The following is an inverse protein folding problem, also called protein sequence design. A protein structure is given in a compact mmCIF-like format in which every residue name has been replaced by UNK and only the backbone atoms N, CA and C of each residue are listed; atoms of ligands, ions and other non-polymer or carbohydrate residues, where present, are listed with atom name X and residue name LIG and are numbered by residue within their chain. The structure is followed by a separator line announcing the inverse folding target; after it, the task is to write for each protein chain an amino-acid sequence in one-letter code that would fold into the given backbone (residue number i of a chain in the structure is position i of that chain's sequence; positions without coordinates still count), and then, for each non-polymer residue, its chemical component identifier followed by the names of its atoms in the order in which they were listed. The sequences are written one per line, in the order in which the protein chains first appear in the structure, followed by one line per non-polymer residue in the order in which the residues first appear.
data_IF_536960549153
#
_entry.id   IF_536960549153
#
_cell.length_a   1.000
_cell.length_b   1.000
_cell.length_c   1.000
_cell.angle_alpha   90.00
_cell.angle_beta   90.00
_cell.angle_gamma   90.00
#
_symmetry.space_group_name_H-M   'P 1'
#
loop_
_entity.id
_entity.type
_entity.pdbx_description
1 polymer ?
#
# COMPACT_ATOMS: atom_id res chain seq x y z
N UNK A 1 9.37 21.92 -10.63
CA UNK A 1 8.82 21.88 -9.17
C UNK A 1 7.99 21.22 -8.69
N UNK A 2 7.03 21.31 -8.99
CA UNK A 2 5.98 19.78 -8.71
C UNK A 2 6.45 18.05 -8.65
N UNK A 3 7.22 17.63 -9.46
CA UNK A 3 8.22 16.74 -9.74
C UNK A 3 9.26 16.45 -8.05
N UNK A 4 9.92 17.49 -7.98
CA UNK A 4 11.00 17.27 -6.90
C UNK A 4 10.00 16.96 -5.32
N UNK A 5 8.75 18.29 -5.21
CA UNK A 5 8.44 18.31 -4.16
C UNK A 5 7.24 16.19 -4.46
N UNK A 6 7.19 15.94 -5.09
CA UNK A 6 6.76 14.60 -5.28
C UNK A 6 7.42 13.55 -4.60
N UNK A 7 8.43 13.99 -5.51
CA UNK A 7 10.33 12.89 -5.14
C UNK A 7 10.44 12.77 -3.54
N UNK A 8 10.17 13.69 -2.91
CA UNK A 8 10.53 14.45 -1.52
C UNK A 8 9.38 13.82 -0.80
N UNK A 9 8.03 13.63 -1.15
CA UNK A 9 7.51 12.93 -0.28
C UNK A 9 7.08 11.73 -0.46
N UNK A 10 7.83 11.14 -1.69
CA UNK A 10 8.21 9.72 -1.97
C UNK A 10 9.06 9.11 -0.87
N UNK A 11 10.28 9.96 -0.98
CA UNK A 11 11.27 9.73 -0.53
C UNK A 11 11.10 9.99 1.12
N UNK A 12 10.27 10.50 1.91
CA UNK A 12 9.30 10.59 3.07
C UNK A 12 8.12 8.86 3.60
N UNK A 13 8.40 9.11 2.59
CA UNK A 13 7.35 7.86 2.79
C UNK A 13 8.68 6.01 3.46
N UNK A 14 9.52 6.55 3.04
CA UNK A 14 10.40 4.91 3.68
C UNK A 14 11.64 5.63 4.71
N UNK A 15 11.51 6.78 4.90
CA UNK A 15 11.65 7.43 6.02
C UNK A 15 11.46 6.98 7.72
N UNK A 16 12.29 6.63 8.57
CA UNK A 16 11.65 5.55 9.82
C UNK A 16 11.12 4.24 9.64
N UNK A 17 10.43 3.87 10.78
CA UNK A 17 10.50 2.30 10.44
C UNK A 17 8.59 2.45 9.61
N UNK A 18 8.31 1.27 8.89
CA UNK A 18 7.28 1.55 7.83
C UNK A 18 5.88 1.82 8.31
N UNK A 19 5.76 1.35 9.72
CA UNK A 19 4.42 1.59 10.82
C UNK A 19 4.41 2.90 11.31
N UNK A 20 5.57 3.80 11.44
CA UNK A 20 5.54 5.54 11.79
C UNK A 20 4.19 5.92 11.65
N UNK A 21 4.29 7.19 12.19
CA UNK A 21 3.29 7.92 12.08
C UNK A 21 3.85 8.95 10.72
N UNK A 22 5.20 9.56 10.46
CA UNK A 22 5.55 10.66 9.92
C UNK A 22 5.55 9.67 8.09
N UNK A 23 5.86 8.73 8.03
CA UNK A 23 5.71 7.86 6.50
C UNK A 23 4.37 7.75 6.20
N UNK A 24 3.15 7.93 7.31
CA UNK A 24 1.89 7.70 6.70
C UNK A 24 1.35 9.26 6.34
N UNK A 25 2.02 10.12 7.02
CA UNK A 25 2.01 11.83 6.75
C UNK A 25 2.27 11.48 5.82
N UNK A 26 3.17 11.73 5.17
CA UNK A 26 3.92 11.66 3.82
C UNK A 26 3.02 11.23 2.28
N UNK A 27 1.92 9.59 2.70
CA UNK A 27 1.28 9.37 1.85
C UNK A 27 0.13 9.92 1.92
N UNK A 28 -0.34 10.70 2.94
CA UNK A 28 -1.83 11.28 3.03
C UNK A 28 -1.12 12.86 2.00
N UNK A 29 -0.13 13.20 1.92
CA UNK A 29 0.16 14.43 1.37
C UNK A 29 0.01 13.61 0.31
N UNK A 30 0.76 12.57 -0.68
CA UNK A 30 0.60 12.48 -2.16
C UNK A 30 -0.50 12.03 -2.42
N UNK A 31 -1.69 11.48 -1.53
CA UNK A 31 -2.98 11.66 -1.70
C UNK A 31 -3.52 12.71 -2.05
N UNK A 32 -3.03 14.30 -1.75
CA UNK A 32 -3.70 15.17 -1.63
C UNK A 32 -3.43 16.01 -2.80
N UNK A 33 -1.90 16.16 -3.49
CA UNK A 33 -1.53 15.35 -4.81
C UNK A 33 -1.83 15.38 -5.68
N UNK A 34 -2.74 13.66 -5.38
CA UNK A 34 -3.57 12.95 -6.42
C UNK A 34 -3.09 13.34 -7.86
N UNK A 35 -2.13 13.36 -8.35
CA UNK A 35 -2.09 13.68 -9.91
C UNK A 35 -1.58 12.25 -10.31
N UNK A 36 -1.74 12.22 -11.86
CA UNK A 36 -1.20 11.09 -13.08
C UNK A 36 0.51 11.12 -12.64
N UNK A 37 1.30 11.77 -12.40
CA UNK A 37 2.46 11.77 -12.02
C UNK A 37 2.56 10.60 -10.47
N UNK A 38 1.84 11.17 -9.63
CA UNK A 38 2.02 10.33 -8.54
C UNK A 38 1.27 8.85 -8.53
N UNK A 39 0.65 8.43 -9.42
CA UNK A 39 -0.21 7.37 -9.65
C UNK A 39 1.01 6.46 -10.23
N UNK A 40 1.46 6.69 -11.55
CA UNK A 40 2.89 6.53 -12.78
C UNK A 40 4.08 6.33 -11.40
N UNK A 41 4.48 7.01 -10.61
CA UNK A 41 5.76 6.92 -9.90
C UNK A 41 5.21 5.68 -9.03
N UNK A 42 4.07 5.66 -8.17
CA UNK A 42 3.74 4.51 -7.47
C UNK A 42 3.57 3.15 -7.96
N UNK A 43 2.93 3.01 -9.35
CA UNK A 43 3.06 1.89 -10.19
C UNK A 43 4.52 1.35 -10.45
N UNK A 44 5.51 2.08 -10.92
CA UNK A 44 7.00 2.33 -10.66
C UNK A 44 7.01 1.09 -9.34
N UNK A 45 7.02 2.06 -8.27
CA UNK A 45 7.69 1.43 -7.13
C UNK A 45 6.62 -0.06 -6.86
N UNK A 46 6.03 -0.16 -7.69
CA UNK A 46 5.44 -1.57 -7.21
C UNK A 46 6.33 -2.64 -8.13
N UNK A 47 7.06 -2.15 -8.73
CA UNK A 47 8.00 -2.67 -9.55
C UNK A 47 9.34 -3.32 -9.45
N UNK A 48 9.97 -2.01 -8.16
CA UNK A 48 10.79 -2.04 -7.56
C UNK A 48 11.44 -3.17 -6.79
N UNK A 49 12.88 -3.76 -7.09
CA UNK A 49 13.65 -4.63 -6.38
C UNK A 49 13.68 -4.72 -4.87
N UNK A 50 13.23 -3.85 -4.38
CA UNK A 50 13.34 -3.04 -2.88
C UNK A 50 11.40 -3.92 -2.53
N UNK A 51 11.48 -4.97 -1.87
CA UNK A 51 10.18 -5.26 -1.02
C UNK A 51 9.39 -4.38 -0.42
N UNK A 52 10.42 -2.94 0.49
CA UNK A 52 9.70 -1.96 1.17
C UNK A 52 9.03 -0.87 0.22
N UNK A 53 9.77 -0.87 -1.18
CA UNK A 53 9.12 -0.38 -2.10
C UNK A 53 7.97 -0.10 -2.56
N UNK A 54 8.09 -1.50 -3.05
CA UNK A 54 6.94 -2.59 -3.17
C UNK A 54 5.78 -2.28 -2.50
N UNK A 55 5.86 -2.31 -1.50
CA UNK A 55 4.87 -2.09 -0.05
C UNK A 55 4.25 -0.81 -0.22
N UNK A 56 4.96 0.48 -0.09
CA UNK A 56 4.94 1.69 -0.17
C UNK A 56 4.14 1.97 -1.89
N UNK A 57 4.63 1.48 -2.61
CA UNK A 57 3.80 1.74 -3.89
C UNK A 57 2.52 1.35 -3.77
N UNK A 58 2.23 0.40 -3.22
CA UNK A 58 1.22 0.20 -2.98
C UNK A 58 -0.12 0.42 -2.13
N UNK A 59 0.76 0.98 -0.70
CA UNK A 59 -0.01 2.28 0.02
C UNK A 59 -0.35 3.34 -0.42
N UNK A 60 0.22 3.77 -1.42
CA UNK A 60 0.00 5.10 -2.24
C UNK A 60 -0.73 5.03 -3.29
N UNK A 61 -0.72 3.78 -3.75
CA UNK A 61 -1.85 3.65 -4.87
C UNK A 61 -3.17 3.17 -4.14
N UNK A 62 -3.23 2.76 -3.08
CA UNK A 62 -4.52 2.10 -2.28
C UNK A 62 -5.26 3.86 -2.10
N UNK A 63 -4.63 4.62 -2.01
CA UNK A 63 -4.76 5.81 -0.94
C UNK A 63 -5.51 6.86 -2.08
N UNK A 64 -4.91 6.58 -3.31
CA UNK A 64 -5.27 7.33 -4.74
C UNK A 64 -6.87 6.88 -5.13
N UNK A 65 -7.84 8.00 -5.31
CA UNK A 65 -8.56 7.94 -5.43
C UNK A 65 -9.55 9.84 -5.81
N UNK A 66 -10.90 9.32 -6.04
CA UNK A 66 -11.61 10.67 -5.98
C UNK A 66 -11.68 11.67 -4.66
N UNK A 67 -10.86 12.58 -4.86
CA UNK A 67 -10.81 13.37 -3.29
C UNK A 67 -12.07 14.49 -3.60
N UNK A 68 -12.48 15.69 -2.67
CA UNK A 68 -13.26 16.78 -3.25
C UNK A 68 -12.12 17.73 -3.60
N UNK A 69 -11.00 17.53 -4.16
CA UNK A 69 -10.12 18.47 -4.69
C UNK A 69 -9.60 17.96 -5.93
N UNK A 70 -9.46 16.81 -6.02
CA UNK A 70 -9.50 16.51 -7.24
C UNK A 70 -10.79 15.03 -7.88
N UNK A 71 -11.33 15.12 -7.76
CA UNK A 71 -12.99 14.67 -8.64
C UNK A 71 -12.85 13.47 -9.83
N UNK A 72 -12.26 14.14 -10.87
CA UNK A 72 -11.80 13.40 -11.96
C UNK A 72 -10.72 12.64 -11.81
N UNK A 73 -9.72 12.58 -10.90
CA UNK A 73 -8.45 11.58 -10.44
C UNK A 73 -9.06 10.40 -10.32
N UNK A 74 -9.42 9.60 -10.79
CA UNK A 74 -10.06 8.37 -10.56
C UNK A 74 -9.08 7.25 -11.48
N UNK A 75 -7.98 6.76 -10.89
CA UNK A 75 -7.46 5.66 -11.58
C UNK A 75 -8.14 4.26 -10.89
N UNK A 76 -9.24 3.24 -11.04
CA UNK A 76 -9.64 2.96 -9.81
C UNK A 76 -9.39 1.61 -10.99
N UNK A 77 -9.67 1.63 -11.70
CA UNK A 77 -8.90 0.30 -12.70
C UNK A 77 -7.53 0.39 -12.53
N UNK A 78 -6.81 1.19 -13.58
CA UNK A 78 -5.60 0.83 -13.39
C UNK A 78 -4.47 0.73 -12.09
N UNK A 79 -4.79 1.10 -11.02
CA UNK A 79 -4.51 0.96 -9.57
C UNK A 79 -4.93 -0.43 -9.26
N UNK A 80 -6.27 -1.37 -9.70
CA UNK A 80 -6.54 -2.24 -9.43
C UNK A 80 -5.80 -3.30 -10.33
N UNK A 81 -5.29 -3.15 -11.33
CA UNK A 81 -4.78 -3.86 -12.30
C UNK A 81 -3.05 -3.90 -11.69
N UNK A 82 -2.54 -2.59 -11.32
CA UNK A 82 -1.12 -2.66 -10.85
C UNK A 82 -1.24 -3.28 -9.79
N UNK A 83 -2.31 -3.51 -8.82
CA UNK A 83 -1.99 -4.03 -7.41
C UNK A 83 -2.45 -5.15 -7.31
N UNK A 84 -3.35 -5.58 -8.36
CA UNK A 84 -3.30 -7.62 -8.84
C UNK A 84 -2.27 -8.08 -9.58
N UNK A 85 -1.42 -7.26 -10.26
CA UNK A 85 -0.49 -7.64 -10.93
C UNK A 85 0.46 -7.82 -9.88
N UNK A 86 1.14 -6.80 -8.38
CA UNK A 86 1.47 -7.28 -7.30
C UNK A 86 1.19 -8.34 -6.80
N UNK A 87 0.02 -8.45 -6.34
CA UNK A 87 -0.60 -9.84 -5.62
C UNK A 87 0.12 -11.03 -6.53
N UNK A 88 -0.19 -11.38 -7.45
CA UNK A 88 0.16 -12.52 -8.01
C UNK A 88 1.63 -12.80 -8.22
N UNK A 89 2.65 -11.82 -8.35
CA UNK A 89 3.93 -12.19 -8.30
C UNK A 89 4.89 -12.15 -7.00
N UNK A 90 4.19 -11.65 -5.85
CA UNK A 90 5.09 -11.06 -4.96
C UNK A 90 4.86 -12.30 -4.41
N UNK A 91 6.25 -12.80 -3.19
CA UNK A 91 6.67 -13.40 -2.47
C UNK A 91 6.88 -12.99 -0.89
N UNK A 92 7.04 -11.88 -0.72
CA UNK A 92 7.45 -11.33 0.78
C UNK A 92 6.47 -10.64 1.44
N UNK A 93 6.60 -11.02 2.69
CA UNK A 93 4.99 -10.95 3.09
C UNK A 93 4.46 -9.47 3.56
N UNK A 94 5.52 -8.30 3.24
CA UNK A 94 5.25 -7.28 3.60
C UNK A 94 4.62 -6.00 1.99
N UNK A 95 5.02 -6.37 1.38
CA UNK A 95 4.48 -5.92 0.17
C UNK A 95 3.02 -6.59 -0.51
N UNK A 96 2.96 -7.97 0.23
CA UNK A 96 1.68 -8.94 -0.42
C UNK A 96 0.67 -8.47 1.16
N UNK A 97 1.05 -8.32 1.71
CA UNK A 97 0.13 -7.57 3.02
C UNK A 97 -0.59 -6.44 2.49
N UNK A 98 0.19 -5.13 2.31
CA UNK A 98 -0.37 -4.04 1.16
C UNK A 98 -1.06 -3.78 0.42
N UNK A 99 -0.35 -4.85 -0.67
CA UNK A 99 -1.70 -5.25 -1.38
C UNK A 99 -2.87 -5.46 -1.69
N UNK A 100 -3.14 -6.64 -0.42
CA UNK A 100 -4.42 -7.56 0.01
C UNK A 100 -5.12 -6.13 0.61
N UNK A 101 -4.67 -5.29 1.71
CA UNK A 101 -5.16 -4.23 2.12
C UNK A 101 -5.77 -2.52 1.17
N UNK A 102 -4.78 -2.85 0.52
CA UNK A 102 -5.28 -1.75 -0.90
C UNK A 102 -6.26 -2.48 -1.80
N UNK A 103 -6.36 -3.39 -1.80
CA UNK A 103 -8.01 -4.23 -2.79
C UNK A 103 -9.13 -4.15 -1.82
N UNK A 104 -9.08 -4.40 -0.70
CA UNK A 104 -9.59 -4.42 0.31
C UNK A 104 -10.64 -3.21 0.70
N UNK A 105 -9.42 -1.77 0.78
CA UNK A 105 -10.17 -0.36 0.72
C UNK A 105 -11.16 -0.01 -0.71
N UNK A 106 -11.30 -0.99 -2.10
CA UNK A 106 -11.46 -0.59 -3.24
C UNK A 106 -12.96 -1.88 -3.34
N UNK A 107 -13.31 -2.32 -2.52
CA UNK A 107 -14.68 -2.90 -2.74
C UNK A 107 -15.82 -2.27 -2.18
N UNK A 108 -17.07 -2.06 -3.22
CA UNK A 108 -18.25 -1.50 -2.94
C UNK A 108 -18.99 -2.19 -1.54
N UNK A 109 -19.05 -1.18 -0.21
CA UNK A 109 -19.64 -2.02 0.66
C UNK A 109 -21.32 -1.94 0.79
N UNK A 110 -21.43 -2.28 -0.68
CA UNK A 110 -22.48 -2.48 -1.06
C UNK A 110 -23.75 -3.98 -0.71
N UNK A 111 -22.93 -4.89 -0.74
CA UNK A 111 -23.23 -5.93 -0.07
C UNK A 111 -22.77 -6.90 0.72
N UNK A 112 -23.86 -7.05 1.77
CA UNK A 112 -23.46 -7.65 3.44
C UNK A 112 -22.77 -8.59 3.32
N UNK A 113 -21.46 -8.96 2.59
CA UNK A 113 -20.67 -9.71 2.42
C UNK A 113 -19.46 -9.12 3.19
N UNK A 114 -19.65 -8.89 4.04
CA UNK A 114 -18.79 -8.40 5.65
C UNK A 114 -18.27 -10.00 5.68
N UNK A 115 -18.32 -11.04 4.93
CA UNK A 115 -17.22 -12.27 5.32
C UNK A 115 -15.91 -12.09 4.84
N UNK A 116 -14.90 -12.20 6.48
CA UNK A 116 -14.09 -11.93 6.62
C UNK A 116 -13.07 -13.01 5.56
N UNK A 117 -12.44 -12.26 4.31
CA UNK A 117 -11.62 -12.54 4.61
C UNK A 117 -10.83 -13.15 5.18
N UNK A 118 -10.34 -14.51 5.37
CA UNK A 118 -9.67 -14.96 6.63
C UNK A 118 -8.16 -14.36 6.98
N UNK A 119 -8.01 -13.49 5.76
CA UNK A 119 -6.09 -12.29 5.96
C UNK A 119 -6.85 -10.89 6.76
N UNK A 120 -8.24 -10.57 6.86
CA UNK A 120 -7.87 -9.04 7.37
C UNK A 120 -8.48 -9.16 8.83
N UNK A 121 -8.77 -10.56 9.86
CA UNK A 121 -8.63 -10.93 11.13
C UNK A 121 -7.16 -11.22 11.42
N UNK A 122 -6.30 -11.88 10.82
CA UNK A 122 -5.31 -12.56 10.86
C UNK A 122 -4.09 -11.76 10.85
N UNK A 123 -4.35 -10.28 9.35
CA UNK A 123 -3.16 -9.51 9.54
C UNK A 123 -3.16 -8.85 10.34
N UNK A 124 -4.45 -8.40 10.95
CA UNK A 124 -4.42 -7.27 12.22
C UNK A 124 -3.78 -7.85 13.75
N UNK A 125 -4.17 -9.12 13.69
CA UNK A 125 -3.47 -9.49 14.84
C UNK A 125 -1.70 -10.74 14.85
N UNK A 126 -1.74 -10.87 14.04
CA UNK A 126 -0.76 -11.56 13.84
C UNK A 126 0.56 -10.41 13.87
N UNK A 127 -0.21 -9.47 13.42
CA UNK A 127 1.37 -8.59 12.83
C UNK A 127 1.04 -7.47 14.49
N UNK A 128 0.10 -7.67 15.23
CA UNK A 128 0.26 -7.43 16.57
C UNK A 128 0.51 -8.64 17.46
N UNK A 129 1.04 -9.44 17.08
CA UNK A 129 1.28 -11.17 18.36
C UNK A 129 2.70 -11.02 18.17
N UNK A 130 3.05 -11.26 16.74
CA UNK A 130 4.29 -11.68 16.25
C UNK A 130 5.86 -10.67 16.59
N UNK A 131 5.21 -9.39 16.76
CA UNK A 131 6.23 -8.72 17.18
C UNK A 131 6.78 -8.67 18.37
N UNK A 132 5.95 -9.38 19.49
CA UNK A 132 6.10 -8.90 21.16
C UNK A 132 6.56 -10.25 21.25
N UNK A 133 6.50 -11.55 20.47
CA UNK A 133 6.71 -13.03 21.12
C UNK A 133 7.80 -13.46 19.72
N UNK A 134 9.34 -12.92 19.79
CA UNK A 134 10.13 -13.45 19.09
C UNK A 134 10.25 -14.84 18.87
N UNK A 135 10.26 -15.31 17.66
CA UNK A 135 10.31 -16.89 17.03
C UNK A 135 10.37 -16.74 15.68
N UNK A 136 11.30 -16.90 14.75
CA UNK A 136 11.32 -17.81 13.70
C UNK A 136 12.43 -18.06 13.96
N UNK A 137 12.52 -19.07 14.81
CA UNK A 137 12.87 -20.43 15.20
C UNK A 137 13.67 -21.72 13.95
N UNK A 138 14.34 -21.51 13.52
CA UNK A 138 14.88 -22.29 12.48
C UNK A 138 14.41 -24.29 12.98
N UNK A 139 14.19 -25.03 11.95
CA UNK A 139 14.07 -26.02 11.54
C UNK A 139 13.95 -26.78 10.25
N UNK A 140 14.62 -26.91 9.85
CA UNK A 140 14.63 -27.93 8.70
C UNK A 140 14.69 -29.50 9.59
N UNK A 141 14.43 -31.00 9.31
CA UNK A 141 15.55 -31.22 8.74
C UNK A 141 15.31 -31.56 7.08
#
# INVERSE_FOLDING_TARGET
MATQEIDALFAQTLSGDYDDEAPWEAVQALRRVGTQEVFEKAAEWCESTSPIIRARGADVLAQLGKTVDHPSNNFPEESYSVITGLLQRETEARPLAAAIAALGHRQPSCCAANRELPFASESRSQIRRGIRLGMFSKRNP
#
